data_IF_635856689643
#
_entry.id   IF_635856689643
#
_cell.length_a   1.000
_cell.length_b   1.000
_cell.length_c   1.000
_cell.angle_alpha   90.00
_cell.angle_beta   90.00
_cell.angle_gamma   90.00
#
_symmetry.space_group_name_H-M   'P 1'
#
loop_
_entity.id
_entity.type
_entity.pdbx_description
1 polymer ?
#
# COMPACT_ATOMS: atom_id res chain seq x y z
N UNK A 1 16.15 -9.44 6.62
CA UNK A 1 15.79 -8.51 5.88
C UNK A 1 16.14 -7.43 5.34
N UNK A 2 16.19 -6.71 4.36
CA UNK A 2 17.14 -5.48 3.86
C UNK A 2 17.00 -4.37 4.65
N UNK A 3 18.37 -3.50 4.55
CA UNK A 3 18.48 -2.71 5.55
C UNK A 3 17.66 -1.34 4.82
N UNK A 4 17.97 -1.10 3.36
CA UNK A 4 17.18 -0.39 2.98
C UNK A 4 16.67 -0.85 1.68
N UNK A 5 16.24 -0.25 0.66
CA UNK A 5 15.12 -0.55 -0.68
C UNK A 5 14.96 0.64 -1.06
N UNK A 6 15.20 0.65 -2.79
CA UNK A 6 14.40 1.43 -3.45
C UNK A 6 14.36 1.06 -5.13
N UNK A 7 14.08 1.63 -6.25
CA UNK A 7 13.58 0.99 -7.15
C UNK A 7 14.74 1.99 -8.01
N UNK A 8 15.32 1.65 -8.66
CA UNK A 8 16.08 1.88 -9.85
C UNK A 8 15.47 2.43 -11.07
N UNK A 9 16.10 3.01 -12.07
CA UNK A 9 15.52 4.19 -12.98
C UNK A 9 14.74 2.75 -14.55
N UNK A 10 15.34 1.49 -14.06
CA UNK A 10 14.97 0.53 -15.25
C UNK A 10 13.62 -0.55 -14.42
N UNK A 11 13.39 0.21 -13.31
CA UNK A 11 12.27 -0.74 -12.50
C UNK A 11 12.92 -1.89 -11.41
N UNK A 12 14.17 -2.33 -11.69
CA UNK A 12 14.94 -3.19 -10.79
C UNK A 12 14.98 -2.79 -9.18
N UNK A 13 14.95 -3.62 -8.62
CA UNK A 13 14.84 -3.44 -7.14
C UNK A 13 15.97 -3.55 -6.40
N UNK A 14 16.40 -2.49 -5.91
CA UNK A 14 18.05 -2.17 -5.05
C UNK A 14 18.21 -2.68 -3.89
N UNK A 15 18.36 -3.77 -3.41
CA UNK A 15 18.41 -3.93 -2.14
C UNK A 15 19.46 -4.11 -1.40
N UNK A 16 19.72 -3.34 -0.12
CA UNK A 16 20.63 -3.57 0.52
C UNK A 16 20.72 -4.40 1.44
N UNK A 17 21.85 -5.11 2.12
CA UNK A 17 21.72 -6.57 2.76
C UNK A 17 22.89 -6.36 3.78
N UNK A 18 22.96 -6.73 5.20
CA UNK A 18 24.17 -7.46 5.54
C UNK A 18 24.42 -8.68 4.80
N UNK A 19 26.35 -8.21 4.66
CA UNK A 19 27.37 -8.93 3.50
C UNK A 19 26.85 -10.30 4.56
N UNK A 20 26.68 -10.77 5.41
CA UNK A 20 26.37 -11.94 5.66
C UNK A 20 24.91 -12.79 6.19
N UNK A 21 24.38 -11.71 5.09
CA UNK A 21 22.62 -12.54 4.83
C UNK A 21 22.67 -13.57 4.09
N UNK A 22 21.72 -14.44 4.64
CA UNK A 22 21.39 -15.70 3.75
C UNK A 22 20.96 -15.17 1.76
N UNK A 23 20.95 -14.02 1.68
CA UNK A 23 20.01 -13.91 0.49
C UNK A 23 21.50 -13.36 -0.67
N UNK A 24 22.14 -13.12 0.13
CA UNK A 24 23.82 -12.60 -0.23
C UNK A 24 24.55 -13.48 -0.57
N UNK A 25 24.65 -14.47 0.79
CA UNK A 25 25.33 -15.91 0.48
C UNK A 25 24.79 -16.58 -0.58
N UNK A 26 23.02 -16.95 -1.18
CA UNK A 26 22.70 -17.26 -1.84
C UNK A 26 22.99 -16.99 -3.33
N UNK A 27 22.87 -15.32 -3.27
CA UNK A 27 23.36 -14.83 -4.55
C UNK A 27 24.76 -15.30 -5.08
N UNK A 28 25.84 -14.85 -4.64
CA UNK A 28 27.05 -15.25 -4.33
C UNK A 28 27.81 -16.26 -4.85
N UNK A 29 26.48 -17.37 -4.81
CA UNK A 29 27.22 -18.90 -4.15
C UNK A 29 26.21 -19.40 -5.74
N UNK A 30 25.37 -18.54 -6.62
CA UNK A 30 24.90 -18.99 -7.74
C UNK A 30 25.80 -19.27 -8.82
N UNK A 31 25.24 -20.17 -9.80
CA UNK A 31 25.66 -20.84 -10.90
C UNK A 31 25.57 -19.06 -12.23
N UNK A 32 27.00 -18.89 -13.02
CA UNK A 32 26.43 -17.77 -13.78
C UNK A 32 26.05 -16.61 -13.20
N UNK A 33 26.38 -16.41 -11.46
CA UNK A 33 26.22 -15.38 -10.83
C UNK A 33 24.67 -14.65 -11.04
N UNK A 34 23.74 -15.57 -11.14
CA UNK A 34 22.58 -15.16 -11.69
C UNK A 34 21.60 -16.15 -10.04
N UNK A 35 20.57 -15.54 -9.96
CA UNK A 35 19.91 -16.40 -8.98
C UNK A 35 18.58 -15.97 -9.10
N UNK A 36 17.75 -17.01 -9.66
CA UNK A 36 16.22 -16.62 -10.00
C UNK A 36 15.49 -16.34 -8.29
N UNK A 37 14.87 -15.56 -8.45
CA UNK A 37 14.38 -14.93 -6.34
C UNK A 37 13.17 -14.63 -7.03
N UNK A 38 12.38 -14.13 -5.79
CA UNK A 38 10.96 -13.73 -5.75
C UNK A 38 11.08 -13.06 -4.35
N UNK A 39 10.53 -11.83 -4.59
CA UNK A 39 10.65 -11.02 -3.28
C UNK A 39 8.98 -10.51 -2.95
N UNK A 40 8.38 -11.30 -1.87
CA UNK A 40 6.88 -10.66 -1.44
C UNK A 40 7.44 -10.14 -0.72
N UNK A 41 6.33 -8.87 -0.79
CA UNK A 41 5.60 -7.73 -0.22
C UNK A 41 3.91 -7.93 0.63
N UNK A 42 4.22 -7.90 1.49
CA UNK A 42 2.46 -7.78 2.38
C UNK A 42 2.20 -6.01 2.70
N UNK A 43 1.25 -5.40 1.99
CA UNK A 43 0.75 -4.28 2.73
C UNK A 43 -0.54 -4.19 3.76
N UNK A 44 -0.04 -3.44 5.13
CA UNK A 44 -0.66 -3.86 6.19
C UNK A 44 -1.56 -2.03 6.45
N UNK A 45 -2.45 -2.49 6.66
CA UNK A 45 -3.44 -0.90 6.86
C UNK A 45 -2.56 -0.55 8.08
N UNK A 46 -2.25 1.13 8.50
CA UNK A 46 -1.49 1.15 9.42
C UNK A 46 -2.57 1.48 10.69
N UNK A 47 -3.70 0.94 10.74
CA UNK A 47 -4.56 1.05 11.43
C UNK A 47 -5.28 -0.07 12.12
N UNK A 48 -5.77 0.29 13.19
CA UNK A 48 -6.33 -1.20 13.58
C UNK A 48 -7.72 -1.78 13.00
N UNK A 49 -7.89 -2.76 11.91
CA UNK A 49 -8.65 -3.03 11.85
C UNK A 49 -8.97 -4.76 11.06
N UNK A 50 -10.39 -5.56 11.60
CA UNK A 50 -10.31 -6.56 10.60
C UNK A 50 -9.64 -7.13 8.93
N UNK A 51 -9.13 -7.96 9.37
CA UNK A 51 -8.34 -8.41 7.76
C UNK A 51 -7.53 -7.16 7.35
N UNK A 52 -6.62 -6.74 7.79
CA UNK A 52 -5.62 -5.38 7.97
C UNK A 52 -4.60 -5.91 6.77
N UNK A 53 -4.67 -6.85 6.29
CA UNK A 53 -3.88 -7.27 4.57
C UNK A 53 -4.77 -6.39 3.92
N UNK A 54 -3.77 -5.06 3.27
CA UNK A 54 -4.41 -4.50 2.27
C UNK A 54 -4.13 -4.90 0.83
N UNK A 55 -2.77 -5.28 0.77
CA UNK A 55 -2.80 -6.10 -0.37
C UNK A 55 -1.64 -7.02 -0.25
N UNK A 56 -1.27 -8.31 -1.15
CA UNK A 56 0.01 -8.81 -1.34
C UNK A 56 0.72 -8.52 -2.22
N UNK A 57 2.00 -8.08 -2.83
CA UNK A 57 2.61 -8.11 -4.01
C UNK A 57 4.01 -9.31 -4.48
N UNK A 58 3.72 -9.94 -5.47
CA UNK A 58 5.53 -10.63 -5.82
C UNK A 58 5.87 -10.51 -6.93
N UNK A 59 7.49 -9.65 -6.52
CA UNK A 59 8.25 -9.39 -8.14
C UNK A 59 8.92 -10.79 -8.14
N UNK A 60 8.77 -11.37 -9.14
CA UNK A 60 9.70 -12.16 -9.77
C UNK A 60 10.78 -11.44 -10.86
N UNK A 61 12.32 -12.30 -10.34
CA UNK A 61 13.55 -11.68 -11.35
C UNK A 61 14.68 -12.49 -11.19
N UNK A 62 15.37 -11.68 -11.78
CA UNK A 62 16.85 -12.15 -11.61
C UNK A 62 17.91 -11.50 -10.37
N UNK A 63 18.13 -12.08 -9.06
CA UNK A 63 19.32 -11.51 -8.27
C UNK A 63 20.54 -12.06 -8.73
N UNK A 64 21.40 -10.81 -8.29
CA UNK A 64 22.54 -10.90 -8.45
C UNK A 64 23.13 -9.53 -7.72
N UNK A 65 24.54 -9.74 -7.34
CA UNK A 65 25.50 -9.08 -6.56
C UNK A 65 25.95 -7.66 -7.23
N UNK A 66 26.23 -6.76 -6.15
CA UNK A 66 26.55 -5.13 -6.89
C UNK A 66 27.59 -5.19 -6.17
N UNK A 67 29.16 -5.75 -6.65
CA UNK A 67 30.05 -5.60 -5.44
C UNK A 67 30.45 -3.93 -4.98
N UNK A 68 30.93 -3.44 -4.30
CA UNK A 68 31.83 -2.28 -4.34
C UNK A 68 30.74 -0.94 -4.33
N UNK A 69 29.14 -0.95 -4.42
CA UNK A 69 28.47 -0.13 -4.31
C UNK A 69 27.94 0.38 -2.57
N UNK A 70 28.10 -0.51 -1.48
CA UNK A 70 27.68 -0.68 0.14
C UNK A 70 29.24 -0.25 0.66
N UNK A 71 28.35 0.17 2.16
CA UNK A 71 29.70 0.19 2.94
C UNK A 71 30.03 -0.93 3.55
N UNK A 72 31.40 -0.75 4.40
CA UNK A 72 32.18 -2.02 4.74
C UNK A 72 30.53 -2.95 6.24
N UNK A 73 30.72 -4.29 5.42
CA UNK A 73 29.62 -4.84 6.13
C UNK A 73 28.52 -5.23 5.43
N UNK A 74 28.09 -4.61 4.34
CA UNK A 74 26.84 -4.70 3.67
C UNK A 74 27.73 -5.00 1.70
N UNK A 75 26.12 -5.46 1.63
CA UNK A 75 26.21 -5.78 0.25
C UNK A 75 24.61 -5.19 -0.31
N UNK A 76 24.99 -5.13 -1.63
CA UNK A 76 23.93 -4.41 -2.45
C UNK A 76 23.11 -5.27 -3.42
N UNK A 77 22.22 -6.16 -3.48
CA UNK A 77 21.76 -7.02 -4.41
C UNK A 77 20.76 -5.97 -5.07
N UNK A 78 20.86 -6.48 -6.87
CA UNK A 78 19.80 -6.26 -7.71
C UNK A 78 18.96 -6.97 -8.04
N UNK A 79 17.90 -7.21 -8.04
CA UNK A 79 17.00 -7.70 -8.19
C UNK A 79 16.25 -7.14 -9.52
N UNK A 80 16.32 -7.95 -11.24
CA UNK A 80 16.55 -7.29 -12.01
C UNK A 80 14.74 -8.13 -12.17
N UNK A 81 13.74 -6.97 -12.67
CA UNK A 81 12.53 -7.57 -12.40
C UNK A 81 11.93 -8.27 -13.80
N UNK A 82 11.50 -8.71 -13.78
CA UNK A 82 10.78 -9.86 -14.61
C UNK A 82 9.62 -9.84 -14.83
N UNK A 83 8.77 -9.54 -13.64
CA UNK A 83 7.27 -10.16 -13.93
C UNK A 83 7.29 -9.52 -12.36
N UNK A 84 5.98 -8.74 -11.87
CA UNK A 84 5.42 -9.28 -11.29
C UNK A 84 4.12 -8.95 -11.00
N UNK A 85 3.12 -9.23 -9.54
CA UNK A 85 1.78 -10.15 -9.37
C UNK A 85 1.38 -8.96 -8.40
N UNK A 86 0.37 -8.40 -8.11
CA UNK A 86 -0.54 -7.81 -7.43
C UNK A 86 -1.43 -8.16 -7.05
N UNK A 87 -2.42 -8.50 -5.55
CA UNK A 87 -3.65 -8.55 -4.98
C UNK A 87 -3.50 -7.58 -3.98
N UNK A 88 -4.82 -6.72 -4.30
CA UNK A 88 -5.14 -5.65 -3.13
C UNK A 88 -6.54 -5.25 -3.11
N UNK A 89 -6.70 -3.99 -2.53
CA UNK A 89 -7.81 -3.62 -2.65
C UNK A 89 -8.89 -3.13 -3.59
N UNK A 90 -8.29 -3.81 -4.82
CA UNK A 90 -8.38 -2.80 -6.49
C UNK A 90 -8.46 -4.42 -7.09
N UNK A 91 -8.09 -5.61 -6.72
CA UNK A 91 -7.74 -6.99 -7.44
C UNK A 91 -7.10 -7.35 -7.72
N UNK A 92 -6.59 -8.46 -8.36
CA UNK A 92 -5.86 -9.40 -8.85
C UNK A 92 -5.29 -8.71 -10.17
N UNK A 93 -3.56 -8.53 -10.56
CA UNK A 93 -3.36 -8.15 -12.15
C UNK A 93 -1.87 -8.52 -11.77
N UNK A 94 -1.08 -8.82 -12.82
CA UNK A 94 -0.03 -9.08 -13.21
C UNK A 94 0.89 -8.04 -14.07
N UNK A 95 1.90 -7.56 -14.04
CA UNK A 95 2.47 -6.28 -13.99
C UNK A 95 3.65 -6.45 -14.83
N UNK A 96 3.58 -6.74 -16.19
CA UNK A 96 4.98 -6.73 -16.74
C UNK A 96 6.25 -5.85 -16.28
N UNK A 97 7.60 -6.14 -16.89
CA UNK A 97 8.82 -5.30 -16.36
C UNK A 97 8.42 -3.77 -17.12
N UNK A 98 7.91 -3.80 -18.49
CA UNK A 98 8.02 -2.11 -18.34
C UNK A 98 6.85 -1.43 -18.06
N UNK A 99 6.06 -2.21 -17.33
CA UNK A 99 5.03 -1.64 -16.89
C UNK A 99 5.01 -1.28 -15.05
N UNK A 100 5.95 -2.42 -14.65
CA UNK A 100 6.39 -1.70 -13.67
C UNK A 100 7.63 -0.54 -13.32
N UNK A 101 8.27 -0.56 -14.47
CA UNK A 101 9.26 0.60 -14.80
C UNK A 101 8.51 1.77 -15.31
N UNK A 102 7.34 2.28 -15.98
CA UNK A 102 7.02 3.11 -15.74
C UNK A 102 5.89 3.47 -15.26
N UNK A 103 5.55 2.24 -14.14
CA UNK A 103 4.71 3.07 -12.85
C UNK A 103 5.44 4.59 -12.11
N UNK A 104 4.29 5.35 -11.82
CA UNK A 104 4.81 6.09 -11.17
C UNK A 104 4.04 5.82 -9.27
N UNK A 105 4.85 5.78 -8.62
CA UNK A 105 4.53 6.12 -7.03
C UNK A 105 3.18 7.24 -6.58
N UNK A 106 2.09 6.89 -6.08
CA UNK A 106 1.34 7.64 -5.54
C UNK A 106 2.01 8.78 -5.03
N UNK A 107 1.44 10.23 -5.34
CA UNK A 107 2.29 11.76 -4.39
C UNK A 107 2.34 11.70 -2.59
N UNK A 108 1.01 11.10 -2.36
CA UNK A 108 0.69 10.86 -0.87
C UNK A 108 1.29 9.88 0.15
N UNK A 109 2.20 8.87 -0.75
CA UNK A 109 2.58 7.53 -0.39
C UNK A 109 3.49 7.54 0.87
N UNK A 110 4.14 8.85 0.83
CA UNK A 110 5.44 9.20 1.92
C UNK A 110 4.48 9.84 3.31
N UNK A 111 2.89 9.98 3.46
CA UNK A 111 2.21 10.83 4.17
C UNK A 111 1.32 9.45 4.31
N UNK A 112 0.93 8.60 3.59
CA UNK A 112 -0.66 8.07 3.66
C UNK A 112 -0.83 7.54 4.74
N UNK A 113 0.45 6.71 5.78
CA UNK A 113 0.46 6.13 7.09
C UNK A 113 -0.30 6.96 8.13
N UNK A 114 0.62 8.19 7.91
CA UNK A 114 0.01 9.25 9.61
C UNK A 114 -1.12 9.90 8.86
N UNK A 115 -1.68 10.10 8.05
CA UNK A 115 -2.78 10.38 7.59
C UNK A 115 -4.16 9.61 7.65
N UNK A 116 -3.99 8.46 7.64
CA UNK A 116 -4.63 6.95 7.51
C UNK A 116 -4.77 6.84 9.16
N UNK A 117 -3.92 7.04 10.12
CA UNK A 117 -3.49 7.04 11.43
C UNK A 117 -4.29 8.34 12.09
N UNK A 118 -3.88 9.56 11.78
CA UNK A 118 -4.75 10.93 11.91
C UNK A 118 -5.80 10.85 11.69
N UNK A 119 -6.84 10.17 10.67
CA UNK A 119 -8.21 10.11 10.54
C UNK A 119 -9.30 9.14 11.49
N UNK A 120 -8.27 8.21 11.70
CA UNK A 120 -8.48 7.09 12.24
C UNK A 120 -8.66 7.87 14.51
N UNK A 121 -7.85 8.17 14.62
CA UNK A 121 -7.71 8.51 15.89
C UNK A 121 -8.59 10.12 16.27
N UNK A 122 -8.27 11.11 15.32
CA UNK A 122 -9.11 12.54 15.92
C UNK A 122 -10.22 12.53 14.63
N UNK A 123 -10.41 11.67 13.90
CA UNK A 123 -11.85 11.97 13.09
C UNK A 123 -13.19 10.69 12.53
N UNK A 124 -13.47 9.99 13.85
CA UNK A 124 -14.06 8.61 13.88
C UNK A 124 -15.07 9.42 13.62
N UNK A 125 -15.71 10.51 14.43
CA UNK A 125 -17.21 10.78 14.22
C UNK A 125 -17.43 11.18 12.80
N UNK A 126 -16.70 12.22 12.28
CA UNK A 126 -17.02 12.43 10.68
C UNK A 126 -16.86 11.36 9.94
N UNK A 127 -15.51 10.31 9.94
CA UNK A 127 -15.75 9.09 9.34
C UNK A 127 -17.20 8.34 9.61
N UNK A 128 -17.61 8.93 10.64
CA UNK A 128 -19.07 7.56 10.65
C UNK A 128 -20.19 8.82 9.74
N UNK A 129 -19.97 9.66 9.06
CA UNK A 129 -20.71 10.44 8.47
C UNK A 129 -21.16 9.93 7.06
N UNK A 130 -19.60 8.91 6.65
CA UNK A 130 -19.94 9.02 5.21
C UNK A 130 -20.58 7.74 5.32
N UNK A 131 -21.43 7.05 5.75
CA UNK A 131 -22.10 5.57 6.15
C UNK A 131 -23.17 6.50 5.24
N UNK A 132 -24.12 7.78 5.49
CA UNK A 132 -24.99 8.62 4.68
C UNK A 132 -24.90 8.01 3.30
N UNK A 133 -23.87 7.94 2.81
CA UNK A 133 -23.34 7.79 1.35
C UNK A 133 -23.68 6.78 0.76
N UNK A 134 -23.52 5.74 1.39
CA UNK A 134 -23.50 3.98 0.91
C UNK A 134 -25.35 3.71 1.12
N UNK A 135 -26.10 4.46 0.93
CA UNK A 135 -27.62 4.54 0.59
C UNK A 135 -28.05 3.56 1.88
N UNK A 136 -29.07 3.25 1.32
CA UNK A 136 -30.47 2.74 2.53
C UNK A 136 -29.95 1.14 3.08
N UNK A 137 -28.92 0.72 2.50
CA UNK A 137 -29.02 -0.68 3.31
C UNK A 137 -28.21 -0.45 3.95
N UNK A 138 -27.25 -0.03 4.11
CA UNK A 138 -26.17 0.24 5.45
C UNK A 138 -27.05 1.59 6.43
N UNK A 139 -27.74 2.13 6.18
CA UNK A 139 -28.57 3.20 6.65
C UNK A 139 -29.65 2.52 7.56
N UNK A 140 -29.80 1.15 7.10
CA UNK A 140 -31.07 0.51 7.98
C UNK A 140 -30.42 0.12 8.93
N UNK A 141 -29.98 0.39 9.94
CA UNK A 141 -28.75 -0.11 10.84
C UNK A 141 -29.49 0.26 11.89
N UNK A 142 -30.03 -0.16 13.27
CA UNK A 142 -30.34 0.34 14.38
C UNK A 142 -29.24 1.33 15.08
N UNK A 143 -29.70 2.41 15.54
CA UNK A 143 -28.39 3.43 15.79
C UNK A 143 -27.57 2.44 16.98
N UNK A 144 -27.86 1.69 17.60
CA UNK A 144 -27.09 0.97 18.59
C UNK A 144 -25.95 0.40 18.15
N UNK A 145 -26.23 -0.15 16.29
CA UNK A 145 -25.60 -1.20 15.84
C UNK A 145 -24.73 -1.13 14.53
N UNK A 146 -24.53 0.98 14.62
CA UNK A 146 -23.90 1.14 13.16
C UNK A 146 -22.14 0.44 13.39
N UNK A 147 -21.84 -0.39 12.05
CA UNK A 147 -21.07 -0.67 11.55
C UNK A 147 -19.55 0.19 12.04
N UNK A 148 -18.27 0.21 12.46
CA UNK A 148 -17.04 0.92 12.63
C UNK A 148 -17.09 1.18 11.20
N UNK A 149 -16.49 2.56 11.24
CA UNK A 149 -15.76 3.13 9.98
C UNK A 149 -14.66 3.46 9.96
N UNK A 150 -13.66 2.59 9.58
CA UNK A 150 -12.08 2.61 9.61
C UNK A 150 -11.59 2.92 8.31
N UNK A 151 -10.54 3.80 8.00
CA UNK A 151 -10.22 4.37 7.09
C UNK A 151 -8.99 3.25 6.83
N UNK A 152 -8.39 2.81 5.61
CA UNK A 152 -7.73 1.61 4.96
C UNK A 152 -6.85 2.13 4.11
N UNK A 153 -7.02 2.96 3.40
CA UNK A 153 -6.20 3.30 1.88
C UNK A 153 -6.63 4.72 1.64
N UNK A 154 -6.01 5.58 1.23
CA UNK A 154 -5.74 7.08 0.85
C UNK A 154 -4.81 7.14 -0.22
N UNK A 155 -5.27 7.42 -1.23
CA UNK A 155 -4.43 8.04 -2.48
C UNK A 155 -4.77 9.35 -3.18
N UNK A 156 -4.43 9.86 -3.93
CA UNK A 156 -4.31 10.67 -4.73
C UNK A 156 -5.97 10.96 -5.22
N UNK A 157 -6.59 9.75 -5.10
CA UNK A 157 -7.88 9.64 -6.02
C UNK A 157 -9.16 9.23 -5.42
N UNK A 158 -8.71 9.03 -3.81
CA UNK A 158 -10.08 9.00 -3.26
C UNK A 158 -9.49 8.71 -1.65
N UNK A 159 -10.33 8.18 -1.06
CA UNK A 159 -10.45 7.25 0.17
C UNK A 159 -11.33 6.14 0.76
N UNK A 160 -10.27 5.06 1.07
CA UNK A 160 -11.21 3.92 0.94
C UNK A 160 -11.51 3.67 2.44
N UNK A 161 -12.81 3.29 3.32
CA UNK A 161 -13.01 2.96 4.18
C UNK A 161 -13.47 1.59 4.17
N UNK A 162 -13.58 0.82 5.62
CA UNK A 162 -13.63 -0.70 6.07
C UNK A 162 -14.89 -0.37 7.01
N UNK A 163 -16.03 -0.53 7.01
CA UNK A 163 -17.20 -1.20 7.48
C UNK A 163 -17.40 -2.38 8.35
N UNK A 164 -17.21 -2.35 9.78
CA UNK A 164 -17.18 -3.37 10.17
C UNK A 164 -18.64 -3.48 11.15
N UNK A 165 -19.20 -4.66 10.80
CA UNK A 165 -20.52 -5.13 11.79
C UNK A 165 -20.22 -5.64 12.86
N UNK A 166 -20.88 -5.86 13.88
CA UNK A 166 -20.92 -6.63 14.94
C UNK A 166 -21.07 -8.21 14.69
N UNK A 167 -21.64 -8.84 13.82
CA UNK A 167 -21.59 -9.74 13.14
C UNK A 167 -20.24 -10.41 12.42
N UNK A 168 -19.31 -9.21 12.96
CA UNK A 168 -18.01 -9.81 12.26
C UNK A 168 -17.84 -9.71 10.84
N UNK A 169 -18.83 -9.22 10.22
CA UNK A 169 -18.95 -9.09 8.31
C UNK A 169 -18.07 -7.53 8.25
N UNK A 170 -17.05 -7.38 7.30
CA UNK A 170 -16.97 -6.37 6.91
C UNK A 170 -16.88 -6.15 5.53
N UNK A 171 -17.16 -4.97 4.88
CA UNK A 171 -17.06 -4.55 3.52
C UNK A 171 -16.16 -3.22 3.33
N UNK A 172 -15.76 -2.82 2.32
CA UNK A 172 -15.38 -1.65 2.01
C UNK A 172 -15.81 -1.32 1.06
N UNK A 173 -15.84 0.36 1.33
CA UNK A 173 -16.53 1.38 0.44
C UNK A 173 -15.04 2.29 0.01
N UNK A 174 -15.49 2.87 -1.49
CA UNK A 174 -14.52 3.62 -2.04
C UNK A 174 -15.28 4.81 -2.06
N UNK A 175 -14.60 6.06 -1.54
CA UNK A 175 -15.09 7.75 -1.74
C UNK A 175 -14.18 7.97 -2.62
N UNK A 176 -14.27 8.62 -4.09
CA UNK A 176 -13.79 8.55 -5.10
C UNK A 176 -13.73 10.64 -4.86
N UNK A 177 -12.62 11.00 -4.91
CA UNK A 177 -12.44 12.47 -5.04
C UNK A 177 -12.73 13.25 -6.96
N UNK A 178 -13.31 14.04 -6.74
CA UNK A 178 -13.51 14.62 -7.90
C UNK A 178 -12.85 14.76 -9.07
N UNK A 179 -11.78 15.55 -8.48
CA UNK A 179 -10.76 15.64 -9.18
C UNK A 179 -8.94 14.92 -8.77
N UNK A 180 -7.96 14.11 -9.17
CA UNK A 180 -6.72 13.81 -8.45
C UNK A 180 -6.25 14.87 -7.71
N UNK A 181 -6.05 14.84 -6.95
CA UNK A 181 -4.86 15.59 -5.67
C UNK A 181 -3.54 15.38 -6.17
N UNK A 182 -2.93 16.54 -5.71
CA UNK A 182 -1.32 16.75 -5.92
C UNK A 182 -0.47 16.58 -4.65
N UNK A 183 -0.91 16.77 -4.23
CA UNK A 183 -0.14 17.60 -2.52
C UNK A 183 -1.45 17.52 -0.87
N UNK A 184 -0.64 17.18 0.39
CA UNK A 184 -1.28 17.20 0.89
C UNK A 184 -2.31 18.58 1.50
N UNK A 185 -2.11 19.08 0.72
CA UNK A 185 -2.73 20.97 0.57
C UNK A 185 -4.27 20.67 -0.11
N UNK A 186 -4.33 20.01 -1.48
CA UNK A 186 -5.22 19.77 -1.78
C UNK A 186 -6.10 18.50 -1.09
N UNK A 187 -5.13 17.25 -1.23
CA UNK A 187 -6.29 16.59 -0.39
C UNK A 187 -7.09 17.23 1.03
N UNK A 188 -6.53 17.85 1.51
CA UNK A 188 -7.05 18.35 3.15
C UNK A 188 -8.47 19.03 2.88
N UNK A 189 -8.54 19.82 1.42
CA UNK A 189 -9.43 20.28 0.38
C UNK A 189 -10.67 19.47 0.12
N UNK A 190 -9.94 18.44 -0.40
CA UNK A 190 -11.08 16.96 -1.04
C UNK A 190 -11.50 16.34 0.22
N UNK A 191 -11.04 16.09 1.60
CA UNK A 191 -11.58 15.52 2.55
C UNK A 191 -12.25 16.60 3.08
N UNK A 192 -12.45 17.59 2.98
CA UNK A 192 -13.37 18.47 3.89
C UNK A 192 -14.45 18.64 2.83
N UNK A 193 -14.50 18.97 1.35
CA UNK A 193 -15.62 18.56 0.27
C UNK A 193 -16.25 17.13 0.71
N UNK A 194 -15.88 16.01 0.91
CA UNK A 194 -16.19 14.71 0.94
C UNK A 194 -16.65 14.91 2.10
N UNK A 195 -16.32 15.42 3.67
CA UNK A 195 -17.26 15.04 4.99
C UNK A 195 -18.33 16.48 4.86
N UNK A 196 -18.51 17.40 4.13
CA UNK A 196 -19.56 18.22 3.81
C UNK A 196 -20.86 17.51 2.89
N UNK A 197 -20.40 16.59 1.73
CA UNK A 197 -21.27 16.08 1.38
C UNK A 197 -21.97 14.92 2.12
N UNK A 198 -21.07 14.38 3.13
CA UNK A 198 -21.80 13.31 3.69
C UNK A 198 -22.12 13.84 5.19
N UNK A 199 -22.36 14.97 5.09
CA UNK A 199 -23.24 15.73 6.51
C UNK A 199 -25.00 15.85 5.80
N UNK A 200 -25.10 15.70 5.00
CA UNK A 200 -26.01 16.08 3.81
C UNK A 200 -27.39 15.10 3.85
#
# INVERSE_FOLDING_TARGET
MPLSRSVGPDGDLILEHPAASPAVRAAAHAQDDELTAVLEITDVAPVSVPHRIRGRARVFGRLTTVPGMAGPGRMLLRLETGEAYVDDLWGAERIGPEEFRDASADPLVDHETELLQHLHTAHGEQLGTLRGLLGKRVASGCPAHRPAVVPVALDRLGLRVRLCGRDGSCFDARFDFPEPVRDVVELRRAMHTLFEAAAH
#
